data_IF_169153784770
#
_entry.id   IF_169153784770
#
_cell.length_a   1.000
_cell.length_b   1.000
_cell.length_c   1.000
_cell.angle_alpha   90.00
_cell.angle_beta   90.00
_cell.angle_gamma   90.00
#
_symmetry.space_group_name_H-M   'P 1'
#
loop_
_entity.id
_entity.type
_entity.pdbx_description
1 polymer ?
#
# COMPACT_ATOMS: atom_id res chain seq x y z
N UNK A 1 -3.24 -22.57 8.13
CA UNK A 1 -2.14 -22.94 8.14
C UNK A 1 -0.95 -21.92 8.51
N UNK A 2 -1.40 -21.11 8.24
CA UNK A 2 -0.33 -19.93 9.06
C UNK A 2 -0.13 -19.77 10.94
N UNK A 3 -0.91 -20.61 11.21
CA UNK A 3 -0.89 -20.57 12.97
C UNK A 3 0.38 -20.59 13.45
N UNK A 4 1.27 -21.32 13.28
CA UNK A 4 2.87 -21.03 13.21
C UNK A 4 3.27 -19.93 13.12
N UNK A 5 3.35 -19.44 12.38
CA UNK A 5 3.75 -18.12 11.59
C UNK A 5 3.74 -16.61 12.80
N UNK A 6 4.34 -15.65 12.75
CA UNK A 6 4.43 -14.39 13.50
C UNK A 6 3.80 -13.27 12.27
N UNK A 7 2.64 -12.71 12.87
CA UNK A 7 2.60 -11.50 11.62
C UNK A 7 2.46 -10.14 12.45
N UNK A 8 2.72 -10.09 13.87
CA UNK A 8 3.20 -8.70 14.36
C UNK A 8 4.66 -8.91 15.23
N UNK A 9 4.87 -7.73 15.16
CA UNK A 9 6.34 -7.78 15.55
C UNK A 9 6.50 -6.52 17.07
N UNK A 10 5.46 -5.74 16.99
CA UNK A 10 5.74 -4.75 17.97
C UNK A 10 4.47 -3.81 16.74
N UNK A 11 4.51 -2.27 17.70
CA UNK A 11 3.31 -1.53 17.47
C UNK A 11 4.60 -0.11 17.55
N UNK A 12 4.09 0.69 16.50
CA UNK A 12 4.64 2.29 16.26
C UNK A 12 3.74 3.17 15.85
N UNK A 13 3.67 4.33 16.61
CA UNK A 13 2.18 5.15 16.64
C UNK A 13 1.12 4.56 16.91
N UNK A 14 0.71 3.54 17.17
CA UNK A 14 -0.51 3.04 17.77
C UNK A 14 -0.81 1.95 16.88
N UNK A 15 -0.23 1.41 15.43
CA UNK A 15 -0.08 0.50 14.30
C UNK A 15 0.66 -0.25 14.53
N UNK A 16 0.28 -1.44 14.16
CA UNK A 16 1.11 -2.95 14.24
C UNK A 16 2.00 -2.64 12.84
N UNK A 17 3.01 -3.93 13.30
CA UNK A 17 4.46 -3.47 12.02
C UNK A 17 4.54 -5.58 12.31
N UNK A 18 5.26 -5.76 11.19
CA UNK A 18 5.91 -6.86 11.46
C UNK A 18 7.34 -6.54 11.15
N UNK A 19 8.15 -7.14 11.65
CA UNK A 19 9.84 -7.18 11.02
C UNK A 19 10.00 -8.31 10.22
N UNK A 20 10.35 -8.66 9.18
CA UNK A 20 10.75 -9.61 7.91
C UNK A 20 12.04 -9.80 8.17
N UNK A 21 13.01 -9.18 8.75
CA UNK A 21 14.15 -9.43 9.01
C UNK A 21 14.66 -8.66 7.37
N UNK A 22 13.89 -7.78 6.91
CA UNK A 22 14.85 -7.36 5.28
C UNK A 22 16.27 -6.71 5.73
N UNK A 23 17.32 -6.71 4.84
CA UNK A 23 18.67 -6.03 4.83
C UNK A 23 18.28 -4.58 4.53
N UNK A 24 17.11 -4.15 4.54
CA UNK A 24 17.30 -2.17 4.51
C UNK A 24 16.60 -2.31 6.10
N UNK A 25 16.25 -3.32 6.92
CA UNK A 25 15.78 -2.87 8.41
C UNK A 25 14.33 -2.02 8.17
N UNK A 26 13.52 -2.31 7.30
CA UNK A 26 12.56 -1.69 6.99
C UNK A 26 11.31 -2.89 8.09
N UNK A 27 10.36 -2.11 8.74
CA UNK A 27 9.44 -2.39 8.88
C UNK A 27 8.14 -2.84 8.17
N UNK A 28 6.92 -3.72 8.16
CA UNK A 28 5.93 -3.54 7.62
C UNK A 28 4.96 -3.11 8.44
N UNK A 29 3.52 -2.72 7.82
CA UNK A 29 2.67 -2.40 8.16
C UNK A 29 2.03 -3.55 8.33
N UNK A 30 1.11 -4.21 9.29
CA UNK A 30 0.41 -5.87 9.45
C UNK A 30 -0.74 -5.52 8.19
N UNK A 31 -1.53 -4.53 8.33
CA UNK A 31 -2.48 -4.06 7.86
C UNK A 31 -2.28 -2.64 6.61
N UNK A 32 -3.71 -2.47 5.99
CA UNK A 32 -3.61 -1.30 5.02
C UNK A 32 -4.08 0.03 5.72
N UNK A 33 -3.82 1.02 5.18
CA UNK A 33 -4.60 2.33 5.91
C UNK A 33 -5.52 2.40 6.07
N UNK A 34 -6.68 2.80 7.00
CA UNK A 34 -8.05 2.69 7.39
C UNK A 34 -8.45 1.16 7.64
N UNK A 35 -7.79 0.24 7.70
CA UNK A 35 -7.84 -1.22 8.25
C UNK A 35 -7.30 -1.08 10.05
N UNK A 36 -8.29 -2.15 10.52
CA UNK A 36 -8.13 -2.23 11.94
C UNK A 36 -7.44 -3.94 11.99
N UNK A 37 -7.61 -4.73 11.09
CA UNK A 37 -7.23 -6.38 10.93
C UNK A 37 -6.70 -6.54 9.72
N UNK A 38 -5.84 -7.36 9.43
CA UNK A 38 -4.88 -8.02 8.50
C UNK A 38 -5.44 -8.24 7.06
N UNK A 39 -7.13 -8.47 7.18
CA UNK A 39 -7.76 -8.81 6.46
C UNK A 39 -8.47 -8.22 5.99
N UNK A 40 -8.63 -6.67 6.73
CA UNK A 40 -9.51 -5.55 6.06
C UNK A 40 -9.08 -4.97 4.59
N UNK A 41 -9.23 -4.74 3.70
CA UNK A 41 -8.98 -3.79 2.89
C UNK A 41 -8.77 -2.59 2.82
N UNK A 42 -9.16 -2.11 4.02
CA UNK A 42 -8.72 -0.75 4.36
C UNK A 42 -9.36 0.35 3.10
N UNK A 43 -9.01 1.20 3.29
CA UNK A 43 -9.26 2.67 2.57
C UNK A 43 -8.59 2.73 0.63
N UNK A 44 -9.42 3.25 0.38
CA UNK A 44 -9.14 3.63 -1.54
C UNK A 44 -8.40 5.17 -0.90
N UNK A 45 -7.20 5.82 -1.70
CA UNK A 45 -6.61 6.39 -2.23
C UNK A 45 -6.25 6.88 -3.81
N UNK A 46 -5.97 8.36 -4.30
CA UNK A 46 -5.76 8.24 -5.22
C UNK A 46 -4.21 8.82 -4.97
N UNK A 47 -3.03 8.47 -5.96
CA UNK A 47 -1.75 8.53 -5.35
C UNK A 47 -1.04 9.99 -5.09
N UNK A 48 -0.95 10.27 -3.99
CA UNK A 48 -0.23 11.73 -3.47
C UNK A 48 -1.81 12.17 -2.96
N UNK A 49 -2.74 11.56 -2.64
CA UNK A 49 -3.61 12.51 -1.94
C UNK A 49 -3.72 11.84 -0.36
N UNK A 50 -4.21 12.44 0.62
CA UNK A 50 -3.79 11.91 2.01
C UNK A 50 -5.48 11.89 2.74
N UNK A 51 -6.41 11.65 2.18
CA UNK A 51 -7.77 11.01 2.26
C UNK A 51 -8.87 10.53 1.07
N UNK A 52 -9.40 9.69 1.87
CA UNK A 52 -9.63 8.80 0.69
C UNK A 52 -10.96 9.74 0.14
N UNK A 53 -11.93 9.61 -0.94
CA UNK A 53 -13.21 10.11 -1.84
C UNK A 53 -14.21 8.42 -1.66
N UNK A 54 -15.44 9.69 -1.87
CA UNK A 54 -16.42 8.48 -2.50
C UNK A 54 -16.55 8.37 -3.88
N UNK A 55 -15.71 8.98 -5.04
CA UNK A 55 -15.50 8.60 -6.07
C UNK A 55 -14.44 9.18 -6.49
N UNK A 56 -13.60 7.94 -7.26
CA UNK A 56 -12.30 8.18 -7.71
C UNK A 56 -12.37 8.28 -9.56
N UNK A 57 -12.34 9.75 -10.00
CA UNK A 57 -11.99 9.93 -11.58
C UNK A 57 -10.64 11.22 -12.01
N UNK A 58 -10.40 11.40 -12.78
CA UNK A 58 -9.55 12.17 -13.67
C UNK A 58 -10.06 13.74 -13.19
N UNK A 59 -11.36 14.30 -13.01
CA UNK A 59 -11.71 15.42 -13.28
C UNK A 59 -11.81 16.04 -11.69
N UNK A 60 -11.77 14.89 -10.81
CA UNK A 60 -11.12 14.99 -9.11
C UNK A 60 -10.03 15.09 -8.71
N UNK A 61 -9.18 14.43 -9.06
CA UNK A 61 -7.52 14.21 -8.97
C UNK A 61 -7.24 15.10 -8.45
N UNK A 62 -6.60 15.56 -7.47
CA UNK A 62 -5.61 16.54 -6.65
C UNK A 62 -4.80 17.69 -7.47
N UNK A 63 -4.13 16.66 -7.76
CA UNK A 63 -3.09 17.31 -8.87
C UNK A 63 -3.47 17.72 -10.57
N UNK A 64 -5.21 17.56 -10.80
CA UNK A 64 -5.48 17.99 -12.26
C UNK A 64 -5.88 16.42 -13.25
N UNK A 65 -6.10 16.89 -14.21
CA UNK A 65 -5.94 15.88 -15.50
C UNK A 65 -5.25 16.22 -16.15
N UNK A 66 -5.14 14.52 -17.13
CA UNK A 66 -4.52 14.73 -17.99
C UNK A 66 -4.59 16.18 -19.10
N UNK A 67 -3.61 16.38 -19.11
CA UNK A 67 -2.53 17.59 -20.08
C UNK A 67 -2.72 18.82 -19.00
N UNK A 68 -3.03 19.04 -17.69
CA UNK A 68 -2.96 19.51 -17.16
C UNK A 68 -2.56 19.66 -15.60
N UNK A 69 -1.87 17.94 -15.57
CA UNK A 69 -1.33 17.95 -14.12
C UNK A 69 -0.81 19.36 -13.56
N UNK A 70 -0.38 19.90 -12.18
CA UNK A 70 -0.40 21.00 -11.76
C UNK A 70 1.21 20.33 -10.95
N UNK A 71 1.57 19.01 -10.60
CA UNK A 71 2.21 18.52 -10.08
C UNK A 71 2.68 17.05 -10.40
N UNK A 72 3.89 16.78 -10.03
CA UNK A 72 3.99 15.13 -10.15
C UNK A 72 4.66 14.74 -11.53
N UNK A 73 4.74 15.95 -12.57
CA UNK A 73 4.82 16.09 -13.89
C UNK A 73 6.06 15.81 -14.55
N UNK A 74 6.57 14.85 -15.51
CA UNK A 74 8.15 14.61 -15.96
C UNK A 74 7.74 15.02 -17.19
N UNK A 75 6.73 14.92 -18.02
CA UNK A 75 6.27 15.16 -19.36
C UNK A 75 5.52 16.15 -19.53
N UNK A 76 6.28 17.71 -20.31
CA UNK A 76 5.60 18.74 -20.88
C UNK A 76 3.68 18.44 -21.16
N UNK A 77 3.38 17.23 -22.29
CA UNK A 77 2.61 16.77 -23.01
C UNK A 77 1.39 16.41 -21.63
N UNK A 78 1.69 16.40 -20.42
CA UNK A 78 0.49 16.44 -19.02
C UNK A 78 0.44 17.31 -18.14
N UNK A 79 1.22 18.07 -18.47
CA UNK A 79 1.16 19.05 -17.98
C UNK A 79 1.93 20.18 -17.37
N UNK A 80 2.12 20.88 -16.33
CA UNK A 80 3.18 21.57 -15.91
C UNK A 80 4.47 20.72 -15.10
N UNK A 81 5.55 21.26 -15.84
CA UNK A 81 6.86 20.02 -15.75
C UNK A 81 6.91 20.62 -14.00
N UNK A 82 7.57 19.58 -13.48
CA UNK A 82 8.11 19.50 -11.93
C UNK A 82 9.46 18.67 -11.68
N UNK A 83 9.80 18.05 -12.72
CA UNK A 83 10.35 16.61 -12.72
C UNK A 83 10.17 15.64 -11.16
N UNK A 84 8.86 16.09 -10.60
CA UNK A 84 9.26 15.17 -9.46
C UNK A 84 8.67 13.57 -9.62
N UNK A 85 8.99 12.53 -9.33
CA UNK A 85 8.74 11.14 -9.61
C UNK A 85 8.30 10.56 -8.19
N UNK A 86 8.46 10.91 -7.08
CA UNK A 86 8.25 10.50 -5.81
C UNK A 86 7.96 11.41 -4.98
N UNK A 87 6.65 10.88 -3.87
CA UNK A 87 6.01 11.69 -3.25
C UNK A 87 6.69 12.30 -2.18
N UNK A 88 6.33 13.75 -2.36
CA UNK A 88 6.89 14.53 -1.16
C UNK A 88 5.86 14.29 0.14
N UNK A 89 6.59 14.09 1.51
CA UNK A 89 6.11 14.05 2.43
C UNK A 89 4.88 14.10 2.89
N UNK A 90 4.24 15.74 2.20
CA UNK A 90 3.11 16.33 2.51
C UNK A 90 1.63 15.54 1.76
N UNK A 91 2.54 14.51 0.98
CA UNK A 91 1.40 13.74 -0.19
C UNK A 91 1.94 12.50 0.31
N UNK A 92 2.38 12.26 0.93
CA UNK A 92 2.48 10.82 1.24
C UNK A 92 1.23 10.28 2.50
N UNK A 93 0.44 9.30 1.93
CA UNK A 93 -0.94 8.75 2.85
C UNK A 93 -0.57 8.57 4.01
N UNK A 94 0.61 7.29 4.13
CA UNK A 94 0.89 6.59 4.99
C UNK A 94 1.20 7.68 6.38
N UNK A 95 2.07 8.47 6.30
CA UNK A 95 2.93 9.96 7.30
C UNK A 95 1.88 10.91 7.31
N UNK A 96 0.96 10.94 6.23
CA UNK A 96 -0.32 12.06 7.08
C UNK A 96 -1.65 11.58 7.96
N UNK A 97 -1.51 10.24 7.50
CA UNK A 97 -2.62 9.58 8.78
C UNK A 97 -2.32 8.98 9.92
N UNK A 98 -0.72 8.15 10.02
CA UNK A 98 0.09 7.16 10.56
C UNK A 98 1.14 7.93 11.62
N UNK A 99 1.58 9.45 10.84
CA UNK A 99 2.38 10.17 11.21
C UNK A 99 4.16 10.07 10.88
N UNK A 100 4.79 10.47 11.12
CA UNK A 100 6.20 10.82 10.70
C UNK A 100 6.85 9.33 10.72
N UNK A 101 6.93 8.42 11.58
CA UNK A 101 7.36 7.24 11.87
C UNK A 101 7.16 6.62 10.62
N UNK A 102 5.99 6.67 9.77
CA UNK A 102 5.12 5.77 8.96
C UNK A 102 5.41 6.54 7.02
N UNK A 103 5.45 5.30 6.34
CA UNK A 103 6.07 6.16 5.06
C UNK A 103 5.29 5.40 3.45
N UNK A 104 4.66 5.63 2.72
CA UNK A 104 4.44 4.46 1.93
C UNK A 104 5.65 3.91 0.87
N UNK A 105 5.32 2.63 0.99
CA UNK A 105 6.93 2.00 0.01
C UNK A 105 7.57 2.93 -0.54
N UNK A 106 8.82 2.95 -1.09
CA UNK A 106 9.11 3.11 -2.46
C UNK A 106 9.36 2.06 -3.75
N UNK A 107 9.47 2.16 -4.90
CA UNK A 107 9.42 0.91 -5.60
C UNK A 107 10.67 -0.19 -4.84
N UNK A 108 12.00 0.53 -4.31
CA UNK A 108 13.00 -0.46 -4.12
C UNK A 108 12.72 -0.94 -2.90
N UNK A 109 11.64 -0.50 -1.80
CA UNK A 109 11.25 -0.99 -0.68
C UNK A 109 10.45 -2.68 -1.63
N UNK A 110 9.67 -1.99 -2.36
CA UNK A 110 8.79 -2.79 -2.70
C UNK A 110 9.01 -4.46 -3.42
N UNK A 111 10.27 -3.96 -4.53
CA UNK A 111 11.68 -4.84 -4.75
C UNK A 111 11.89 -5.54 -3.71
N UNK A 112 12.25 -4.93 -2.56
CA UNK A 112 12.62 -5.99 -1.94
C UNK A 112 12.13 -6.82 -0.72
N UNK A 113 11.09 -6.22 -0.69
CA UNK A 113 10.02 -7.32 -0.09
C UNK A 113 9.82 -8.55 -0.86
N UNK A 114 9.14 -8.17 -2.24
CA UNK A 114 9.13 -9.41 -3.25
C UNK A 114 10.41 -10.19 -3.42
N UNK A 115 11.22 -9.59 -3.11
CA UNK A 115 12.63 -10.57 -3.39
C UNK A 115 13.17 -11.31 -2.23
N UNK A 116 12.67 -10.77 -0.71
CA UNK A 116 13.21 -11.62 0.53
C UNK A 116 11.51 -12.01 1.00
N UNK A 117 10.89 -12.63 0.20
CA UNK A 117 9.83 -13.09 0.75
C UNK A 117 9.21 -14.00 -0.20
N UNK A 118 8.82 -15.68 0.10
CA UNK A 118 8.00 -16.63 -0.54
C UNK A 118 6.87 -16.23 -0.53
N UNK A 119 5.81 -16.30 -1.86
CA UNK A 119 4.57 -15.84 -2.25
C UNK A 119 3.88 -16.77 -2.25
N UNK A 120 2.60 -16.80 -1.53
CA UNK A 120 1.37 -17.91 -1.99
C UNK A 120 -0.07 -17.21 -2.00
N UNK A 121 -0.98 -17.25 -2.75
CA UNK A 121 -1.78 -17.02 -3.12
C UNK A 121 -3.06 -17.89 -1.99
N UNK A 122 -4.09 -17.16 -1.49
CA UNK A 122 -4.85 -17.76 -0.49
C UNK A 122 -6.06 -17.17 -0.96
N UNK A 123 -7.59 -18.28 -0.81
CA UNK A 123 -8.84 -17.90 -1.75
C UNK A 123 -9.34 -17.46 -0.28
N UNK A 124 -9.06 -17.93 0.96
CA UNK A 124 -9.62 -17.60 2.22
C UNK A 124 -8.69 -18.21 3.26
N UNK A 125 -8.43 -16.15 3.58
CA UNK A 125 -7.45 -15.83 5.18
C UNK A 125 -7.48 -16.54 6.30
N UNK A 126 -7.07 -17.45 6.97
CA UNK A 126 -7.41 -17.53 7.96
C UNK A 126 -8.50 -18.05 8.17
N UNK A 127 -9.72 -18.21 7.39
CA UNK A 127 -11.41 -18.77 7.82
C UNK A 127 -11.84 -17.21 8.05
N UNK A 128 -11.41 -16.29 7.32
CA UNK A 128 -11.95 -14.97 7.22
C UNK A 128 -13.13 -14.26 6.08
N UNK A 129 -13.16 -15.53 5.10
CA UNK A 129 -13.67 -15.10 3.12
C UNK A 129 -13.12 -14.25 2.92
N UNK A 130 -11.67 -13.86 2.96
CA UNK A 130 -10.91 -12.80 2.27
C UNK A 130 -9.61 -13.35 1.80
N UNK A 131 -9.70 -13.40 0.33
CA UNK A 131 -8.66 -13.72 -0.61
C UNK A 131 -7.76 -13.42 -0.28
N UNK A 132 -6.36 -13.12 -1.05
CA UNK A 132 -5.65 -12.78 -1.14
C UNK A 132 -4.16 -13.16 -1.26
N UNK A 133 -2.38 -12.59 -1.18
CA UNK A 133 -1.24 -13.14 -1.17
C UNK A 133 -0.68 -13.45 0.34
N UNK A 134 -0.15 -14.03 0.36
CA UNK A 134 0.71 -14.32 2.10
C UNK A 134 2.09 -14.26 1.51
N UNK A 135 2.79 -13.55 2.41
CA UNK A 135 4.17 -13.30 2.19
C UNK A 135 5.04 -13.88 2.91
N UNK A 136 5.55 -15.34 3.36
CA UNK A 136 6.74 -15.40 4.20
C UNK A 136 7.94 -15.13 3.77
N UNK A 137 8.60 -14.18 4.80
CA UNK A 137 10.19 -13.88 4.97
C UNK A 137 10.78 -15.33 4.93
N UNK A 138 11.78 -15.13 4.21
CA UNK A 138 12.79 -16.33 4.21
C UNK A 138 14.06 -16.05 5.03
N UNK A 139 13.88 -15.42 5.60
CA UNK A 139 15.14 -15.10 6.92
C UNK A 139 14.33 -15.13 8.24
N UNK A 140 13.20 -14.67 8.80
CA UNK A 140 12.70 -14.84 9.91
C UNK A 140 11.48 -15.75 9.83
N UNK A 141 11.13 -16.41 8.89
CA UNK A 141 9.55 -16.85 8.70
C UNK A 141 8.61 -15.72 9.06
N UNK A 142 8.56 -14.65 9.34
CA UNK A 142 7.15 -14.33 9.88
C UNK A 142 6.61 -13.84 8.26
N UNK A 143 5.53 -13.39 8.53
CA UNK A 143 4.28 -13.31 7.17
C UNK A 143 3.78 -12.47 7.38
N UNK A 144 3.68 -11.38 6.08
CA UNK A 144 2.65 -10.56 5.37
C UNK A 144 1.77 -10.79 4.41
N UNK A 145 0.56 -10.45 4.77
CA UNK A 145 -0.46 -10.69 4.14
C UNK A 145 -1.86 -9.40 2.94
N UNK A 146 -1.05 -9.37 2.19
CA UNK A 146 -2.14 -8.35 1.16
C UNK A 146 -3.70 -9.09 0.87
N UNK A 147 -4.32 -8.12 1.31
CA UNK A 147 -5.87 -9.42 0.38
C UNK A 147 -5.94 -8.24 -0.63
N UNK A 148 -6.83 -9.24 -0.99
CA UNK A 148 -6.63 -8.83 -2.79
C UNK A 148 -7.88 -7.80 -2.61
N UNK A 149 -7.85 -6.03 -3.19
CA UNK A 149 -8.70 -5.11 -2.75
C UNK A 149 -8.76 -4.62 -3.47
N UNK A 150 -8.23 -4.82 -5.22
CA UNK A 150 -8.75 -4.78 -6.45
C UNK A 150 -8.60 -2.90 -6.46
N UNK A 151 -9.03 -2.31 -7.64
CA UNK A 151 -9.08 -0.93 -8.16
C UNK A 151 -10.19 -0.21 -7.75
N UNK A 152 -10.38 0.87 -6.73
CA UNK A 152 -11.26 1.52 -7.27
C UNK A 152 -11.63 3.10 -7.94
N UNK A 153 -11.79 3.00 -9.28
CA UNK A 153 -12.39 3.42 -10.15
C UNK A 153 -13.59 4.00 -10.34
N UNK A 154 -14.02 5.24 -10.31
CA UNK A 154 -15.21 5.84 -10.65
C UNK A 154 -16.58 5.17 -9.33
N UNK A 155 -17.65 4.79 -9.72
CA UNK A 155 -18.39 4.48 -8.91
C UNK A 155 -18.44 2.67 -9.24
N UNK A 156 -17.69 1.84 -9.48
CA UNK A 156 -17.47 0.59 -10.06
C UNK A 156 -17.03 -0.11 -8.89
N UNK A 157 -17.42 -1.02 -8.42
CA UNK A 157 -17.16 -1.74 -7.15
C UNK A 157 -15.72 -2.49 -7.81
N UNK A 158 -15.05 -2.36 -6.43
CA UNK A 158 -13.24 -2.80 -7.03
C UNK A 158 -13.51 -4.95 -7.19
N UNK A 159 -13.02 -5.40 -7.92
CA UNK A 159 -12.70 -6.23 -8.31
C UNK A 159 -11.29 -7.26 -7.19
N UNK A 160 -11.87 -7.62 -6.53
CA UNK A 160 -11.24 -8.23 -5.32
C UNK A 160 -10.43 -10.17 -5.97
N UNK A 161 -10.23 -9.65 -7.60
CA UNK A 161 -9.50 -11.13 -7.85
C UNK A 161 -7.94 -10.45 -7.44
N UNK A 162 -7.77 -8.75 -7.50
CA UNK A 162 -6.19 -8.91 -7.51
C UNK A 162 -5.70 -7.60 -6.37
N UNK A 163 -4.86 -7.59 -6.04
CA UNK A 163 -4.25 -6.98 -5.52
C UNK A 163 -3.49 -5.61 -5.81
N UNK A 164 -3.51 -4.44 -5.83
CA UNK A 164 -2.80 -3.12 -6.49
C UNK A 164 -2.52 -2.32 -5.04
N UNK A 165 -1.31 -2.24 -5.44
CA UNK A 165 -0.99 -1.47 -4.06
C UNK A 165 -0.06 -0.17 -4.51
N UNK A 166 0.21 1.13 -4.12
CA UNK A 166 0.60 2.05 -4.41
C UNK A 166 2.30 2.24 -3.83
N UNK A 167 3.06 2.83 -4.66
CA UNK A 167 4.17 3.09 -3.85
C UNK A 167 4.58 4.71 -4.36
N UNK A 168 5.64 4.77 -3.67
CA UNK A 168 5.95 6.59 -3.60
C UNK A 168 6.35 6.94 -4.30
N UNK A 169 6.59 6.13 -5.34
CA UNK A 169 7.85 6.06 -6.55
C UNK A 169 7.54 5.33 -7.40
#
# INVERSE_FOLDING_TARGET
MFEEYQNTSGQVSGHDYVDLGLPSGNLWATCNLGAHKLHEHGDYFAWGETSPKNLYSNTNYKFGEEGSYSKYCAYKKFGELDYKIILEEMDDTARAIWGDSWYMPTQEDMIELVDHCEWWPVDDFEGTGVAGIVGISKENLNIIFFPFSGVCKEDEVPDYQYAFYWSSS
#
